data_IF_151912424339
#
_entry.id   IF_151912424339
#
_cell.length_a   1.000
_cell.length_b   1.000
_cell.length_c   1.000
_cell.angle_alpha   90.00
_cell.angle_beta   90.00
_cell.angle_gamma   90.00
#
_symmetry.space_group_name_H-M   'P 1'
#
loop_
_entity.id
_entity.type
_entity.pdbx_description
1 polymer ?
#
# COMPACT_ATOMS: atom_id res chain seq x y z
N UNK A 1 33.35 53.64 -14.28
CA UNK A 1 33.29 52.31 -14.26
C UNK A 1 32.52 51.66 -13.92
N UNK A 2 31.27 51.16 -14.68
CA UNK A 2 30.30 50.53 -14.73
C UNK A 2 30.71 48.90 -14.45
N UNK A 3 30.39 48.46 -13.06
CA UNK A 3 30.61 47.50 -12.63
C UNK A 3 28.87 46.50 -13.61
N UNK A 4 29.39 45.28 -14.90
CA UNK A 4 28.86 44.59 -14.79
C UNK A 4 28.05 43.35 -13.94
N UNK A 5 27.12 43.54 -13.47
CA UNK A 5 26.48 42.38 -13.00
C UNK A 5 26.02 41.33 -13.66
N UNK A 6 27.04 39.62 -13.81
CA UNK A 6 26.44 39.33 -14.06
C UNK A 6 25.37 38.34 -13.90
N UNK A 7 24.39 38.74 -14.67
CA UNK A 7 23.03 37.70 -14.10
C UNK A 7 23.48 36.15 -14.54
N UNK A 8 23.94 35.49 -13.58
CA UNK A 8 23.80 33.88 -13.85
C UNK A 8 22.74 33.30 -13.74
N UNK A 9 21.51 33.56 -15.06
CA UNK A 9 20.61 32.75 -14.97
C UNK A 9 20.69 31.22 -14.67
N UNK A 10 20.24 30.62 -13.98
CA UNK A 10 20.34 29.14 -13.55
C UNK A 10 19.91 27.90 -14.56
N UNK A 11 21.41 27.11 -15.16
CA UNK A 11 21.29 26.93 -16.26
C UNK A 11 20.15 25.55 -15.96
N UNK A 12 19.60 25.58 -16.42
CA UNK A 12 18.18 24.72 -16.35
C UNK A 12 19.29 22.92 -16.99
N UNK A 13 19.31 22.03 -15.96
CA UNK A 13 19.96 20.69 -16.45
C UNK A 13 19.04 20.16 -17.43
N UNK A 14 17.74 20.11 -17.49
CA UNK A 14 16.97 19.66 -18.31
C UNK A 14 17.07 18.73 -19.83
N UNK A 15 17.93 19.39 -20.69
CA UNK A 15 17.99 18.96 -22.00
C UNK A 15 18.66 18.21 -21.49
N UNK A 16 19.65 18.08 -20.48
CA UNK A 16 20.82 17.00 -20.20
C UNK A 16 20.44 15.56 -19.49
N UNK A 17 19.35 15.69 -18.78
CA UNK A 17 18.39 15.38 -18.23
C UNK A 17 17.55 13.77 -19.27
N UNK A 18 17.21 14.48 -20.19
CA UNK A 18 16.14 14.22 -21.05
C UNK A 18 17.50 13.68 -22.11
N UNK A 19 18.45 13.55 -22.46
CA UNK A 19 19.41 13.04 -23.58
C UNK A 19 19.47 11.50 -22.90
N UNK A 20 19.93 11.86 -20.97
CA UNK A 20 19.79 10.87 -20.63
C UNK A 20 19.00 9.52 -20.68
N UNK A 21 17.75 10.23 -20.56
CA UNK A 21 16.68 9.49 -20.48
C UNK A 21 15.86 9.09 -21.89
N UNK A 22 16.44 9.64 -22.58
CA UNK A 22 16.21 9.05 -24.32
C UNK A 22 17.59 8.22 -24.66
N UNK A 23 18.35 8.25 -24.28
CA UNK A 23 19.20 7.00 -23.87
C UNK A 23 19.07 5.71 -22.93
N UNK A 24 18.94 5.63 -22.26
CA UNK A 24 18.88 4.98 -21.41
C UNK A 24 17.20 3.89 -22.13
N UNK A 25 16.12 5.12 -22.48
CA UNK A 25 15.03 4.35 -23.01
C UNK A 25 15.69 3.39 -24.74
N UNK A 26 16.71 4.20 -25.49
CA UNK A 26 17.34 3.36 -26.03
C UNK A 26 17.71 2.07 -25.81
N UNK A 27 18.81 1.85 -24.89
CA UNK A 27 19.72 1.13 -24.14
C UNK A 27 18.49 -0.12 -24.20
N UNK A 28 17.23 0.40 -23.28
CA UNK A 28 16.44 -0.93 -22.30
C UNK A 28 15.50 -1.04 -23.88
N UNK A 29 15.30 -0.83 -25.13
CA UNK A 29 14.65 -1.02 -26.36
C UNK A 29 15.50 -1.99 -27.18
N UNK A 30 16.86 -1.88 -27.25
CA UNK A 30 17.53 -2.68 -28.14
C UNK A 30 18.90 -3.91 -27.67
N UNK A 31 19.33 -3.57 -26.19
CA UNK A 31 19.68 -4.51 -25.27
C UNK A 31 18.95 -5.14 -24.56
N UNK A 32 19.81 -6.31 -24.08
CA UNK A 32 19.53 -7.51 -22.83
C UNK A 32 19.56 -6.97 -21.62
N UNK A 33 19.06 -7.26 -20.77
CA UNK A 33 18.93 -6.58 -19.38
C UNK A 33 20.19 -6.39 -18.85
N UNK A 34 20.94 -7.63 -19.07
CA UNK A 34 22.15 -8.03 -18.48
C UNK A 34 22.95 -6.45 -19.17
N UNK A 35 22.73 -6.34 -20.08
CA UNK A 35 24.05 -5.28 -20.82
C UNK A 35 23.30 -4.03 -20.40
N UNK A 36 22.13 -4.00 -19.99
CA UNK A 36 21.73 -2.36 -19.90
C UNK A 36 21.95 -2.45 -18.21
N UNK A 37 22.61 -3.48 -17.35
CA UNK A 37 23.09 -3.57 -15.92
C UNK A 37 23.98 -3.29 -15.85
N UNK A 38 24.91 -3.86 -16.93
CA UNK A 38 26.45 -3.27 -17.15
C UNK A 38 26.29 -1.99 -17.57
N UNK A 39 25.85 -1.36 -18.17
CA UNK A 39 26.02 0.56 -18.83
C UNK A 39 25.43 0.38 -17.85
N UNK A 40 24.49 0.79 -16.65
CA UNK A 40 23.58 1.19 -15.73
C UNK A 40 25.04 1.48 -14.75
N UNK A 41 25.90 0.17 -14.47
CA UNK A 41 26.57 0.36 -13.56
C UNK A 41 28.03 1.30 -13.43
N UNK A 42 28.08 0.90 -15.20
CA UNK A 42 29.30 2.33 -15.29
C UNK A 42 28.96 3.47 -15.73
N UNK A 43 28.14 3.83 -16.11
CA UNK A 43 27.79 5.20 -16.40
C UNK A 43 26.87 5.90 -14.32
N UNK A 44 26.45 5.23 -13.72
CA UNK A 44 25.89 5.09 -12.30
C UNK A 44 27.00 5.33 -11.35
N UNK A 45 27.05 4.22 -11.20
CA UNK A 45 27.69 3.38 -9.49
C UNK A 45 29.14 3.60 -10.31
N UNK A 46 29.40 3.00 -10.61
CA UNK A 46 31.37 2.91 -10.95
C UNK A 46 31.82 4.79 -11.47
N UNK A 47 30.94 4.94 -11.86
CA UNK A 47 31.26 6.80 -12.93
C UNK A 47 32.63 6.44 -13.64
N UNK A 48 32.96 5.39 -14.24
CA UNK A 48 33.94 5.33 -15.32
C UNK A 48 33.61 4.22 -16.21
N UNK A 49 34.37 4.61 -17.56
CA UNK A 49 34.41 3.59 -18.73
C UNK A 49 32.70 3.47 -19.21
N UNK A 50 32.49 4.76 -19.08
CA UNK A 50 31.16 4.93 -20.19
C UNK A 50 31.46 5.12 -21.60
N UNK A 51 31.08 4.38 -22.83
CA UNK A 51 31.39 4.33 -24.09
C UNK A 51 30.60 5.99 -24.77
N UNK A 52 29.74 6.14 -24.13
CA UNK A 52 29.26 7.20 -24.90
C UNK A 52 29.53 8.77 -24.24
N UNK A 53 30.40 9.01 -25.26
CA UNK A 53 31.20 10.64 -24.03
C UNK A 53 29.96 12.07 -24.07
N UNK A 54 28.57 11.67 -24.95
CA UNK A 54 27.57 12.98 -24.80
C UNK A 54 27.42 12.72 -23.67
N UNK A 55 26.82 11.11 -23.08
CA UNK A 55 26.04 11.04 -22.20
C UNK A 55 26.80 11.14 -20.91
N UNK A 56 28.06 10.89 -21.08
CA UNK A 56 29.02 11.09 -20.11
C UNK A 56 29.06 12.70 -19.53
N UNK A 57 28.89 13.31 -20.80
CA UNK A 57 29.62 15.15 -20.55
C UNK A 57 27.66 15.18 -20.28
N UNK A 58 26.58 15.42 -20.63
CA UNK A 58 25.82 15.39 -19.77
C UNK A 58 25.36 15.31 -18.47
N UNK A 59 25.81 13.61 -17.90
CA UNK A 59 25.76 13.67 -16.69
C UNK A 59 26.49 14.02 -15.75
N UNK A 60 27.78 14.42 -16.47
CA UNK A 60 28.57 15.22 -15.57
C UNK A 60 28.39 16.58 -15.18
N UNK A 61 27.20 17.48 -16.14
CA UNK A 61 27.02 18.59 -16.29
C UNK A 61 25.58 18.62 -14.93
N UNK A 62 24.82 17.43 -15.03
CA UNK A 62 23.48 17.37 -14.05
C UNK A 62 24.46 17.43 -12.35
N UNK A 63 25.39 16.93 -12.26
CA UNK A 63 26.03 16.21 -11.15
C UNK A 63 26.41 17.76 -10.87
N UNK A 64 27.56 18.13 -11.90
CA UNK A 64 28.26 19.78 -11.07
C UNK A 64 27.33 21.20 -11.16
N UNK A 65 25.74 20.64 -11.28
CA UNK A 65 25.38 21.58 -11.00
C UNK A 65 24.70 22.27 -9.75
N UNK A 66 24.64 23.47 -9.78
CA UNK A 66 24.16 24.19 -8.30
C UNK A 66 23.04 23.65 -7.87
N UNK A 67 22.23 23.22 -8.12
CA UNK A 67 20.78 22.58 -7.25
C UNK A 67 21.08 21.05 -7.35
N UNK A 68 22.22 20.24 -7.56
CA UNK A 68 22.09 18.49 -7.88
C UNK A 68 21.85 17.95 -7.06
N UNK A 69 21.75 18.63 -5.71
CA UNK A 69 21.57 17.83 -4.25
C UNK A 69 20.33 17.57 -4.21
N UNK A 70 19.31 19.07 -4.32
CA UNK A 70 17.69 18.63 -4.77
C UNK A 70 17.16 17.57 -6.12
N UNK A 71 17.69 17.90 -7.03
CA UNK A 71 17.13 17.63 -8.28
C UNK A 71 17.39 15.93 -8.58
N UNK A 72 19.16 16.18 -8.42
CA UNK A 72 19.49 14.34 -8.61
C UNK A 72 18.66 13.40 -7.80
N UNK A 73 18.11 13.38 -6.94
CA UNK A 73 17.26 12.40 -6.30
C UNK A 73 15.87 12.02 -7.40
N UNK A 74 15.30 12.98 -8.14
CA UNK A 74 14.04 12.96 -8.61
C UNK A 74 14.28 12.10 -10.24
N UNK A 75 15.52 12.60 -10.84
CA UNK A 75 16.18 12.51 -12.06
C UNK A 75 17.16 11.12 -11.90
N UNK A 76 17.47 10.69 -10.91
CA UNK A 76 18.32 9.57 -10.93
C UNK A 76 16.91 8.59 -10.77
N UNK A 77 16.10 9.01 -10.00
CA UNK A 77 14.45 8.05 -9.56
C UNK A 77 13.90 7.48 -11.22
N UNK A 78 14.09 8.87 -11.97
CA UNK A 78 13.04 8.66 -13.16
C UNK A 78 13.82 7.69 -14.29
N UNK A 79 15.64 7.80 -13.98
CA UNK A 79 16.38 6.62 -15.04
C UNK A 79 15.71 4.81 -14.32
N UNK A 80 15.79 4.93 -13.01
CA UNK A 80 15.51 3.53 -12.50
C UNK A 80 14.24 3.33 -13.27
N UNK A 81 12.90 4.24 -13.14
CA UNK A 81 11.86 3.71 -14.02
C UNK A 81 11.58 3.48 -15.06
N UNK A 82 12.44 4.63 -15.54
CA UNK A 82 12.56 4.23 -17.78
C UNK A 82 13.15 2.53 -17.69
N UNK A 83 14.13 1.83 -16.80
CA UNK A 83 14.29 0.38 -17.11
C UNK A 83 13.17 -0.09 -16.43
N UNK A 84 12.84 0.21 -15.08
CA UNK A 84 11.84 -1.00 -14.40
C UNK A 84 10.73 -1.17 -15.47
N UNK A 85 10.25 0.20 -15.87
CA UNK A 85 8.73 0.27 -16.96
C UNK A 85 8.26 -0.62 -17.93
N UNK A 86 9.84 -0.78 -18.84
CA UNK A 86 10.21 -1.95 -19.55
C UNK A 86 10.27 -3.42 -19.06
N UNK A 87 10.79 -3.62 -17.95
CA UNK A 87 11.32 -5.02 -17.71
C UNK A 87 9.74 -5.65 -16.98
N UNK A 88 9.32 -5.03 -16.54
CA UNK A 88 8.03 -5.10 -15.78
C UNK A 88 6.90 -5.84 -16.56
N UNK A 89 7.15 -5.09 -18.07
CA UNK A 89 5.99 -6.09 -18.95
C UNK A 89 6.55 -7.58 -19.92
N UNK A 90 7.31 -7.80 -19.28
CA UNK A 90 8.00 -9.09 -19.66
C UNK A 90 8.53 -9.53 -18.86
N UNK A 91 8.10 -11.05 -18.24
CA UNK A 91 8.03 -11.49 -17.09
C UNK A 91 9.30 -12.22 -16.75
N UNK A 92 10.15 -12.47 -18.35
CA UNK A 92 11.51 -12.99 -18.15
C UNK A 92 12.48 -11.50 -17.82
N UNK A 93 12.12 -10.65 -17.83
CA UNK A 93 13.10 -9.44 -17.51
C UNK A 93 12.55 -8.88 -16.13
N UNK A 94 11.42 -9.63 -15.05
CA UNK A 94 10.76 -9.20 -13.54
C UNK A 94 12.72 -9.44 -13.13
N UNK A 95 12.72 -10.55 -13.03
CA UNK A 95 14.31 -10.99 -11.65
C UNK A 95 15.45 -9.85 -12.10
N UNK A 96 15.01 -9.57 -13.28
CA UNK A 96 16.78 -8.00 -13.20
C UNK A 96 16.13 -6.64 -12.53
N UNK A 97 15.09 -6.58 -12.58
CA UNK A 97 14.49 -5.40 -11.44
C UNK A 97 15.26 -5.53 -9.64
N UNK A 98 15.01 -6.59 -9.51
CA UNK A 98 15.47 -6.63 -8.16
C UNK A 98 17.38 -6.68 -8.49
N UNK A 99 17.88 -7.11 -9.84
CA UNK A 99 19.36 -7.21 -9.52
C UNK A 99 19.73 -5.52 -9.89
N UNK A 100 18.70 -4.65 -10.55
CA UNK A 100 19.13 -2.95 -10.24
C UNK A 100 18.90 -2.93 -8.87
N UNK A 101 18.15 -3.71 -7.85
CA UNK A 101 17.88 -2.67 -6.81
C UNK A 101 19.12 -3.00 -5.85
N UNK A 102 19.73 -4.90 -5.90
CA UNK A 102 21.14 -4.73 -5.48
C UNK A 102 22.27 -4.49 -5.78
N UNK A 103 22.25 -3.92 -6.92
CA UNK A 103 23.51 -2.95 -7.94
C UNK A 103 23.63 -2.08 -6.94
N UNK A 104 22.29 -1.13 -6.68
CA UNK A 104 22.48 0.24 -5.55
C UNK A 104 22.78 -0.07 -4.22
N UNK A 105 22.26 -0.99 -3.76
CA UNK A 105 22.44 -1.30 -2.86
C UNK A 105 24.24 -1.25 -2.05
N UNK A 106 25.28 -2.14 -3.09
CA UNK A 106 25.94 -2.44 -3.26
C UNK A 106 27.12 -1.49 -3.72
N UNK A 107 26.41 -0.47 -3.84
CA UNK A 107 26.55 1.11 -4.40
C UNK A 107 28.50 1.01 -4.12
N UNK A 108 29.55 1.75 -4.85
CA UNK A 108 31.10 1.66 -3.83
C UNK A 108 31.15 3.18 -3.44
N UNK A 109 31.68 2.96 -2.16
CA UNK A 109 31.84 4.31 -1.07
C UNK A 109 32.77 5.33 -2.30
N UNK A 110 32.15 6.65 -1.68
CA UNK A 110 32.86 7.63 -3.08
C UNK A 110 34.43 8.24 -2.81
N UNK A 111 35.30 7.24 -1.60
CA UNK A 111 36.44 7.62 -1.24
C UNK A 111 36.98 6.97 -2.41
N UNK A 112 37.04 5.72 -3.66
CA UNK A 112 37.99 4.87 -4.11
C UNK A 112 37.90 5.88 -5.05
N UNK A 113 37.50 7.22 -5.89
CA UNK A 113 37.81 7.60 -7.02
C UNK A 113 38.53 9.21 -6.56
N UNK A 114 39.48 9.24 -7.92
CA UNK A 114 40.34 10.22 -8.08
C UNK A 114 39.94 11.39 -8.88
N UNK A 115 38.68 11.26 -9.67
CA UNK A 115 37.81 12.23 -10.08
C UNK A 115 36.88 12.71 -9.08
N UNK A 116 36.89 14.38 -9.12
CA UNK A 116 35.76 15.04 -8.18
C UNK A 116 34.25 14.62 -8.35
N UNK A 117 34.06 14.80 -9.93
CA UNK A 117 33.11 14.29 -10.27
C UNK A 117 32.39 13.44 -10.17
N UNK A 118 33.46 11.96 -10.35
CA UNK A 118 32.84 10.74 -9.93
C UNK A 118 32.39 10.52 -8.49
N UNK A 119 33.74 11.35 -7.74
CA UNK A 119 32.82 10.97 -5.94
C UNK A 119 31.89 11.93 -5.54
N UNK A 120 31.44 13.65 -6.41
CA UNK A 120 30.05 13.77 -6.14
C UNK A 120 28.99 12.94 -6.67
N UNK A 121 29.27 12.19 -7.84
CA UNK A 121 27.85 11.05 -8.40
C UNK A 121 28.20 10.35 -7.03
N UNK A 122 28.89 9.27 -6.44
CA UNK A 122 28.31 8.57 -5.79
C UNK A 122 28.18 9.02 -4.33
N UNK A 123 28.53 9.97 -3.90
CA UNK A 123 27.86 10.68 -2.73
C UNK A 123 26.16 10.99 -3.22
N UNK A 124 26.22 11.56 -4.25
CA UNK A 124 24.33 11.50 -4.84
C UNK A 124 23.90 10.44 -4.73
N UNK A 125 24.28 9.39 -5.16
CA UNK A 125 23.80 7.91 -5.11
C UNK A 125 23.70 7.53 -3.74
N UNK A 126 24.58 7.84 -2.98
CA UNK A 126 24.53 7.48 -1.02
C UNK A 126 23.41 8.35 -0.76
N UNK A 127 23.07 9.31 -1.14
CA UNK A 127 22.05 10.26 -0.81
C UNK A 127 20.90 10.08 -0.89
N UNK A 128 20.58 9.22 -2.21
CA UNK A 128 19.69 8.71 -2.81
C UNK A 128 19.36 7.63 -1.82
N UNK A 129 19.95 6.44 -1.96
CA UNK A 129 19.69 5.13 -0.73
C UNK A 129 19.01 5.66 0.19
N UNK A 130 19.24 6.78 0.79
CA UNK A 130 18.56 7.37 2.29
C UNK A 130 17.37 7.75 1.71
N UNK A 131 16.52 7.79 0.72
CA UNK A 131 15.75 8.50 0.27
C UNK A 131 14.29 7.97 0.13
N UNK A 132 13.47 8.51 0.05
CA UNK A 132 11.78 7.41 0.01
C UNK A 132 11.63 7.27 -1.55
N UNK A 133 12.48 7.58 -2.08
CA UNK A 133 12.76 7.12 -3.67
C UNK A 133 12.82 5.83 -4.10
N UNK A 134 13.84 5.68 -3.24
CA UNK A 134 14.93 4.16 -3.25
C UNK A 134 14.08 3.03 -2.26
N UNK A 135 13.26 3.59 -1.43
CA UNK A 135 12.48 2.47 -0.03
C UNK A 135 11.44 2.00 -1.29
N UNK A 136 10.97 3.01 -2.13
CA UNK A 136 9.78 2.25 -3.01
C UNK A 136 10.30 1.22 -4.01
N UNK A 137 11.35 1.58 -4.84
CA UNK A 137 11.80 0.69 -5.78
C UNK A 137 12.11 -0.59 -4.60
N UNK A 138 13.18 -0.40 -3.77
CA UNK A 138 12.82 -2.20 -2.34
C UNK A 138 11.58 -2.24 -2.45
N UNK A 139 10.79 -2.15 -2.00
CA UNK A 139 9.33 -2.39 -2.22
C UNK A 139 8.78 -2.77 -3.47
N UNK A 140 9.13 -2.60 -4.15
CA UNK A 140 8.47 -2.87 -5.68
C UNK A 140 9.46 -4.17 -6.18
N UNK A 141 11.07 -4.11 -5.83
CA UNK A 141 11.59 -5.58 -5.99
C UNK A 141 11.49 -6.50 -4.81
N UNK A 142 10.84 -6.19 -3.94
CA UNK A 142 10.28 -7.30 -3.01
C UNK A 142 8.73 -7.96 -3.54
N UNK A 143 8.06 -7.07 -3.90
CA UNK A 143 6.51 -7.20 -4.62
C UNK A 143 6.53 -8.18 -5.75
N UNK A 144 7.84 -7.54 -6.98
CA UNK A 144 8.17 -8.90 -7.78
C UNK A 144 8.93 -10.13 -7.50
N UNK A 145 10.02 -9.87 -6.51
CA UNK A 145 10.39 -11.53 -5.72
C UNK A 145 9.80 -12.09 -5.62
N UNK A 146 8.53 -11.73 -4.58
CA UNK A 146 7.33 -12.40 -4.03
C UNK A 146 6.67 -13.40 -5.27
N UNK A 147 6.47 -12.55 -5.97
CA UNK A 147 5.29 -13.05 -7.09
C UNK A 147 6.13 -13.55 -8.17
N UNK A 148 7.20 -13.93 -8.30
CA UNK A 148 8.19 -15.03 -9.28
C UNK A 148 8.39 -16.69 -8.18
N UNK A 149 8.09 -17.29 -9.34
CA UNK A 149 7.93 -19.05 -9.13
C UNK A 149 8.88 -19.31 -8.87
N UNK A 150 9.14 -20.21 -7.61
CA UNK A 150 10.37 -20.67 -6.63
C UNK A 150 11.73 -21.36 -7.63
N UNK A 151 11.63 -21.35 -8.95
CA UNK A 151 12.79 -21.86 -9.51
C UNK A 151 13.12 -20.21 -10.71
N UNK A 152 12.29 -19.56 -10.80
CA UNK A 152 12.93 -18.02 -11.20
C UNK A 152 13.66 -16.77 -9.84
N UNK A 153 13.60 -17.95 -9.13
CA UNK A 153 14.17 -16.46 -7.75
C UNK A 153 15.73 -16.94 -7.53
N UNK A 154 16.40 -16.39 -7.30
CA UNK A 154 18.25 -16.28 -7.90
C UNK A 154 18.14 -15.99 -6.09
N UNK A 155 19.14 -16.73 -6.06
CA UNK A 155 19.79 -16.81 -4.53
C UNK A 155 20.57 -15.96 -3.76
N UNK A 156 20.52 -14.53 -4.51
CA UNK A 156 20.97 -13.34 -3.97
C UNK A 156 19.89 -12.75 -3.52
N UNK A 157 18.76 -12.99 -2.29
CA UNK A 157 17.68 -12.43 -1.71
C UNK A 157 18.59 -11.02 -1.47
N UNK A 158 17.40 -10.22 -1.68
CA UNK A 158 17.77 -8.59 -0.93
C UNK A 158 17.80 -8.58 0.44
N UNK A 159 18.94 -8.36 1.13
CA UNK A 159 19.20 -8.89 2.38
C UNK A 159 18.20 -7.72 3.51
N UNK A 160 16.95 -7.98 3.56
CA UNK A 160 16.22 -7.59 4.91
C UNK A 160 15.94 -8.86 5.27
N UNK A 161 15.68 -8.50 6.66
CA UNK A 161 15.73 -9.17 7.73
C UNK A 161 14.31 -10.51 7.30
N UNK A 162 14.74 -11.74 7.30
CA UNK A 162 13.82 -12.84 6.89
C UNK A 162 12.83 -12.83 7.89
N UNK A 163 11.36 -12.59 7.37
CA UNK A 163 10.33 -12.74 7.92
C UNK A 163 10.05 -11.10 8.29
N UNK A 164 9.87 -10.66 7.47
CA UNK A 164 9.72 -9.02 8.32
C UNK A 164 8.14 -8.91 7.73
N UNK A 165 7.60 -7.72 7.94
CA UNK A 165 6.39 -7.09 7.57
C UNK A 165 6.34 -6.42 6.10
N UNK A 166 7.69 -5.98 6.17
CA UNK A 166 8.07 -5.70 4.48
C UNK A 166 7.72 -6.57 3.65
N UNK A 167 8.12 -8.10 3.81
CA UNK A 167 8.20 -8.88 3.06
C UNK A 167 6.61 -9.29 2.81
N UNK A 168 5.54 -8.85 3.36
CA UNK A 168 4.32 -9.15 3.14
C UNK A 168 3.89 -8.20 2.19
N UNK A 169 4.58 -7.24 1.75
CA UNK A 169 4.05 -6.37 0.75
C UNK A 169 2.98 -6.86 -0.41
N UNK A 170 3.51 -7.83 -0.69
CA UNK A 170 3.14 -8.72 -2.17
C UNK A 170 1.30 -9.24 -1.95
N UNK A 171 1.27 -9.32 -0.37
CA UNK A 171 -0.15 -9.75 -0.01
C UNK A 171 -1.13 -9.10 0.13
N UNK A 172 -0.85 -7.35 0.31
CA UNK A 172 -1.57 -6.49 0.50
C UNK A 172 -1.91 -5.64 -0.77
N UNK A 173 -2.44 -6.01 -1.72
CA UNK A 173 -2.46 -4.88 -2.89
C UNK A 173 -3.15 -3.77 -3.05
N UNK A 174 -4.80 -3.35 -1.97
CA UNK A 174 -5.33 -2.29 -1.20
C UNK A 174 -4.10 -1.25 -0.60
N UNK A 175 -2.86 -1.47 -0.41
CA UNK A 175 -1.77 -0.47 0.02
C UNK A 175 -0.68 -0.60 -1.04
N UNK A 176 -0.73 -0.91 -2.83
CA UNK A 176 0.20 -0.80 -3.33
C UNK A 176 0.29 0.59 -4.20
N UNK A 177 -0.65 1.21 -4.43
CA UNK A 177 -0.52 2.77 -4.67
C UNK A 177 0.24 3.62 -3.89
N UNK A 178 -0.57 3.18 -2.42
CA UNK A 178 0.44 4.34 -1.62
C UNK A 178 2.08 4.19 -0.79
N UNK A 179 1.75 2.50 -0.98
CA UNK A 179 3.61 1.96 -0.57
C UNK A 179 4.14 2.50 -1.60
N UNK A 180 4.14 1.92 -2.95
CA UNK A 180 4.87 2.28 -3.90
C UNK A 180 4.76 3.96 -5.19
N UNK A 181 4.26 4.54 -4.83
CA UNK A 181 3.79 6.04 -5.63
C UNK A 181 3.83 7.22 -4.78
N UNK A 182 4.88 8.06 -5.68
CA UNK A 182 5.40 9.62 -4.77
C UNK A 182 4.03 10.49 -5.56
N UNK A 183 4.33 11.76 -5.64
CA UNK A 183 4.03 13.37 -6.17
C UNK A 183 5.24 13.01 -7.36
N UNK A 184 6.38 12.50 -7.33
CA UNK A 184 7.15 12.28 -8.45
C UNK A 184 7.46 11.30 -9.14
N UNK A 185 6.31 10.24 -9.23
CA UNK A 185 5.78 9.09 -9.77
C UNK A 185 5.27 9.54 -11.13
N UNK A 186 6.30 8.85 -12.49
CA UNK A 186 5.49 9.34 -13.61
C UNK A 186 4.23 8.65 -13.93
N UNK A 187 3.43 8.70 -14.95
CA UNK A 187 2.06 8.13 -15.54
C UNK A 187 2.59 6.81 -15.68
N UNK A 188 3.64 6.56 -16.10
CA UNK A 188 3.68 5.27 -16.85
C UNK A 188 3.58 3.84 -15.35
N UNK A 189 4.75 4.79 -14.95
CA UNK A 189 4.52 3.64 -12.83
C UNK A 189 3.59 3.79 -12.52
N UNK A 190 2.52 4.67 -12.71
CA UNK A 190 1.70 4.25 -11.97
C UNK A 190 0.65 3.76 -12.94
N UNK A 191 0.72 3.25 -13.98
CA UNK A 191 -0.60 2.81 -14.48
C UNK A 191 0.62 1.34 -14.47
N UNK A 192 1.52 0.98 -14.14
CA UNK A 192 2.05 -0.28 -14.21
C UNK A 192 1.79 -0.98 -12.29
N UNK A 193 1.70 0.01 -11.35
CA UNK A 193 1.31 -0.40 -9.96
C UNK A 193 0.16 -0.30 -9.66
N UNK A 194 -0.60 -0.11 -11.04
CA UNK A 194 -2.19 -0.25 -11.07
C UNK A 194 -2.68 -2.12 -11.31
N UNK A 195 -1.74 -2.19 -12.49
CA UNK A 195 -1.99 -3.31 -13.54
C UNK A 195 -1.68 -4.39 -12.29
N UNK A 196 -0.80 -4.07 -11.51
CA UNK A 196 0.05 -5.69 -10.80
C UNK A 196 -0.91 -5.83 -9.76
N UNK A 197 -1.57 -4.63 -8.92
CA UNK A 197 -2.10 -4.38 -7.76
C UNK A 197 -3.63 -4.89 -8.27
N UNK A 198 -3.85 -5.20 -9.43
CA UNK A 198 -5.65 -5.42 -10.40
C UNK A 198 -5.35 -6.96 -10.36
N UNK A 199 -3.94 -7.20 -10.77
CA UNK A 199 -4.07 -9.13 -10.91
C UNK A 199 -3.66 -9.34 -9.53
N UNK A 200 -3.12 -8.92 -8.87
CA UNK A 200 -3.03 -9.64 -7.14
C UNK A 200 -3.95 -9.70 -6.76
N UNK A 201 -5.09 -8.97 -6.99
CA UNK A 201 -6.36 -8.57 -6.22
C UNK A 201 -7.23 -9.56 -6.60
N UNK A 202 -7.47 -9.57 -8.04
CA UNK A 202 -8.63 -10.67 -8.68
C UNK A 202 -8.13 -11.98 -8.09
N UNK A 203 -6.40 -12.58 -8.26
CA UNK A 203 -6.05 -13.66 -8.15
C UNK A 203 -6.95 -13.86 -6.17
N UNK A 204 -6.14 -12.93 -5.45
CA UNK A 204 -6.69 -12.90 -4.21
C UNK A 204 -8.50 -13.31 -4.19
N UNK A 205 -9.06 -12.54 -4.75
CA UNK A 205 -10.48 -12.73 -4.93
C UNK A 205 -11.11 -13.92 -5.06
N UNK A 206 -10.15 -14.00 -5.88
CA UNK A 206 -11.12 -15.89 -6.78
C UNK A 206 -10.73 -16.53 -5.78
N UNK A 207 -9.09 -16.73 -5.25
CA UNK A 207 -8.74 -17.84 -4.26
C UNK A 207 -9.65 -17.59 -2.85
N UNK A 208 -10.51 -16.60 -2.31
CA UNK A 208 -11.44 -16.39 -1.08
C UNK A 208 -12.50 -17.23 -1.70
N UNK A 209 -13.41 -16.44 -2.61
CA UNK A 209 -14.30 -16.83 -3.22
C UNK A 209 -14.40 -18.53 -3.13
N UNK A 210 -13.38 -19.06 -4.03
CA UNK A 210 -13.33 -20.42 -4.07
C UNK A 210 -13.31 -21.47 -2.33
N UNK A 211 -12.16 -20.67 -1.78
CA UNK A 211 -12.20 -21.30 0.19
C UNK A 211 -13.69 -21.02 0.58
N UNK A 212 -14.02 -20.05 0.53
CA UNK A 212 -15.67 -20.05 1.04
C UNK A 212 -17.05 -20.71 0.33
N UNK A 213 -16.76 -20.64 -0.77
CA UNK A 213 -17.98 -21.88 -1.89
C UNK A 213 -17.17 -23.02 -1.07
N UNK A 214 -16.08 -23.78 -0.75
CA UNK A 214 -15.45 -25.14 -0.42
C UNK A 214 -16.54 -25.03 1.42
N UNK A 215 -16.04 -24.36 2.14
CA UNK A 215 -16.69 -23.83 3.51
C UNK A 215 -18.35 -24.13 3.37
N UNK A 216 -18.74 -23.68 3.02
CA UNK A 216 -20.16 -23.55 2.81
C UNK A 216 -20.71 -24.64 2.41
N UNK A 217 -20.00 -25.50 1.24
CA UNK A 217 -20.42 -26.88 0.43
C UNK A 217 -20.11 -27.77 1.94
N UNK A 218 -18.97 -28.12 2.98
CA UNK A 218 -18.80 -28.46 3.69
C UNK A 218 -19.50 -28.89 4.58
N UNK A 219 -20.38 -27.03 5.09
CA UNK A 219 -20.63 -27.16 6.12
C UNK A 219 -22.52 -28.04 5.81
N UNK A 220 -22.92 -27.68 4.48
CA UNK A 220 -24.35 -28.79 3.87
C UNK A 220 -23.85 -29.61 3.91
N UNK A 221 -22.75 -30.32 3.81
CA UNK A 221 -22.55 -32.22 3.31
C UNK A 221 -22.78 -32.40 4.90
N UNK A 222 -22.19 -32.15 5.94
CA UNK A 222 -21.96 -31.76 7.35
C UNK A 222 -23.67 -32.06 7.88
N UNK A 223 -23.92 -31.17 7.92
CA UNK A 223 -25.74 -31.39 8.32
C UNK A 223 -26.15 -32.29 7.64
N UNK A 224 -26.09 -32.74 6.33
CA UNK A 224 -26.72 -33.70 5.71
C UNK A 224 -26.80 -35.25 5.90
N UNK A 225 -25.38 -35.79 6.48
CA UNK A 225 -24.57 -36.39 6.76
C UNK A 225 -25.26 -36.43 8.47
N UNK A 226 -24.82 -35.69 9.36
CA UNK A 226 -25.19 -35.91 10.48
C UNK A 226 -26.82 -36.04 10.22
N UNK A 227 -27.97 -35.11 10.10
CA UNK A 227 -29.21 -36.00 9.58
C UNK A 227 -29.23 -37.32 8.62
N UNK A 228 -29.01 -37.84 8.00
CA UNK A 228 -28.75 -39.34 8.01
C UNK A 228 -28.17 -39.98 8.57
N UNK A 229 -27.68 -39.72 9.91
CA UNK A 229 -27.11 -40.47 11.29
C UNK A 229 -25.61 -41.41 10.21
N UNK A 230 -25.20 -40.69 9.73
CA UNK A 230 -24.03 -41.26 8.91
C UNK A 230 -22.72 -40.34 9.69
N UNK A 231 -22.10 -40.99 10.08
CA UNK A 231 -21.01 -40.29 11.05
C UNK A 231 -19.72 -40.19 9.93
N UNK A 232 -19.54 -40.94 9.04
CA UNK A 232 -17.96 -40.75 8.28
C UNK A 232 -18.68 -40.53 6.60
N UNK A 233 -18.16 -39.33 5.99
CA UNK A 233 -18.07 -38.55 5.06
C UNK A 233 -16.91 -39.31 4.13
N UNK A 234 -17.02 -39.47 3.06
CA UNK A 234 -16.24 -40.14 2.00
C UNK A 234 -15.01 -39.09 1.99
N UNK A 235 -14.08 -38.97 1.82
CA UNK A 235 -13.04 -38.20 1.75
C UNK A 235 -12.62 -37.71 0.02
N UNK A 236 -13.56 -38.26 -0.58
CA UNK A 236 -13.46 -37.91 -1.93
C UNK A 236 -14.32 -36.78 -2.49
N UNK A 237 -15.37 -36.37 -1.51
CA UNK A 237 -16.39 -35.54 -1.30
C UNK A 237 -15.59 -34.22 -0.80
N UNK A 238 -14.35 -34.15 0.12
CA UNK A 238 -13.92 -33.09 0.63
C UNK A 238 -12.58 -32.98 0.21
N UNK A 239 -12.51 -32.21 -1.07
CA UNK A 239 -11.47 -31.19 -1.47
C UNK A 239 -11.13 -30.31 -0.56
N UNK A 240 -9.52 -30.62 -1.16
CA UNK A 240 -8.55 -29.65 0.13
C UNK A 240 -8.91 -28.32 -0.92
N UNK A 241 -9.45 -27.04 -0.21
CA UNK A 241 -8.65 -26.22 -0.28
C UNK A 241 -8.21 -25.17 0.35
N UNK A 242 -7.01 -24.63 0.11
CA UNK A 242 -6.73 -24.01 1.40
C UNK A 242 -7.02 -22.61 1.26
N UNK A 243 -6.61 -21.58 2.15
CA UNK A 243 -6.98 -20.76 3.34
C UNK A 243 -6.13 -19.66 2.34
N UNK A 244 -6.73 -18.41 1.85
CA UNK A 244 -5.70 -18.02 0.98
C UNK A 244 -4.88 -16.75 1.75
N UNK A 245 -5.48 -16.81 3.09
CA UNK A 245 -5.19 -15.59 4.29
C UNK A 245 -4.42 -16.17 5.18
N UNK A 246 -2.95 -15.34 5.98
CA UNK A 246 -2.74 -15.29 7.13
C UNK A 246 -3.20 -15.52 8.50
N UNK A 247 -4.78 -15.42 8.42
CA UNK A 247 -5.48 -15.64 9.58
C UNK A 247 -6.30 -17.37 9.54
N UNK A 248 -6.06 -17.48 11.07
CA UNK A 248 -6.73 -19.49 11.19
C UNK A 248 -8.21 -19.55 10.52
N UNK A 249 -8.53 -20.56 10.18
CA UNK A 249 -9.42 -20.77 9.36
C UNK A 249 -10.97 -20.56 10.44
N UNK A 250 -10.66 -20.27 11.67
CA UNK A 250 -11.57 -19.95 12.99
C UNK A 250 -11.81 -18.68 12.56
N UNK A 251 -10.49 -17.84 12.36
CA UNK A 251 -10.61 -16.32 12.78
C UNK A 251 -10.82 -15.44 11.07
N UNK A 252 -10.90 -16.59 10.28
CA UNK A 252 -11.10 -16.11 8.72
C UNK A 252 -13.56 -16.25 8.80
N UNK A 253 -13.60 -17.49 9.77
CA UNK A 253 -15.12 -17.58 9.42
C UNK A 253 -15.39 -16.81 10.02
N UNK A 254 -14.84 -16.41 11.47
CA UNK A 254 -15.34 -15.04 12.50
C UNK A 254 -15.81 -14.10 11.89
N UNK A 255 -14.36 -13.68 10.83
CA UNK A 255 -14.05 -12.22 9.88
C UNK A 255 -15.24 -12.43 8.71
N UNK A 256 -15.80 -13.07 8.54
CA UNK A 256 -16.60 -13.23 7.25
C UNK A 256 -18.48 -13.19 7.49
N UNK A 257 -17.78 -14.03 8.67
CA UNK A 257 -19.72 -13.73 9.35
C UNK A 257 -20.06 -12.60 10.11
N UNK A 258 -18.61 -11.28 10.06
CA UNK A 258 -19.03 -10.05 11.10
C UNK A 258 -18.94 -9.27 9.61
N UNK A 259 -18.16 -9.49 8.74
CA UNK A 259 -18.65 -8.56 7.29
C UNK A 259 -19.39 -8.75 6.39
N UNK A 260 -20.14 -10.28 6.62
CA UNK A 260 -21.76 -10.64 5.42
C UNK A 260 -22.16 -10.65 6.21
N UNK A 261 -22.52 -11.10 7.21
CA UNK A 261 -23.23 -11.41 8.13
C UNK A 261 -24.29 -10.25 8.76
N UNK A 262 -25.32 -10.74 9.42
CA UNK A 262 -26.29 -9.89 10.58
C UNK A 262 -25.94 -9.66 11.50
N UNK A 263 -24.87 -8.26 12.06
CA UNK A 263 -24.34 -8.62 12.97
C UNK A 263 -24.67 -7.25 14.53
N UNK A 264 -25.29 -6.54 14.04
CA UNK A 264 -25.95 -5.50 14.64
C UNK A 264 -27.84 -5.82 14.43
N UNK A 265 -28.40 -5.82 15.80
CA UNK A 265 -29.59 -6.35 16.12
C UNK A 265 -30.61 -6.30 14.08
N UNK A 266 -29.94 -7.31 13.73
CA UNK A 266 -30.02 -8.25 12.67
C UNK A 266 -30.20 -7.58 11.10
N UNK A 267 -29.13 -6.53 11.45
CA UNK A 267 -28.55 -5.51 10.21
C UNK A 267 -27.59 -5.99 9.77
N UNK A 268 -27.38 -5.83 8.47
CA UNK A 268 -25.71 -5.99 7.77
C UNK A 268 -25.22 -4.46 8.35
N UNK A 269 -23.74 -4.60 8.09
CA UNK A 269 -23.40 -2.96 7.79
C UNK A 269 -23.79 -2.43 6.25
N UNK A 270 -24.25 -3.15 5.61
CA UNK A 270 -24.56 -2.26 4.19
C UNK A 270 -26.25 -1.61 4.39
N UNK A 271 -26.99 -2.84 5.28
CA UNK A 271 -28.26 -1.98 5.70
C UNK A 271 -28.43 -1.07 7.18
N UNK A 272 -27.50 -1.30 7.81
CA UNK A 272 -26.92 -0.03 8.61
C UNK A 272 -26.73 1.68 7.75
N UNK A 273 -25.75 1.30 6.73
CA UNK A 273 -24.97 2.24 6.18
C UNK A 273 -26.39 3.09 5.45
N UNK A 274 -27.16 2.09 4.65
CA UNK A 274 -28.44 3.00 4.05
C UNK A 274 -29.17 3.53 4.82
N UNK A 275 -29.20 2.89 5.98
CA UNK A 275 -30.21 3.38 6.70
C UNK A 275 -29.72 5.07 7.19
N UNK A 276 -28.73 5.08 7.79
CA UNK A 276 -27.84 6.15 7.91
C UNK A 276 -27.72 7.60 7.27
N UNK A 277 -27.52 6.80 5.93
CA UNK A 277 -27.27 7.76 4.76
C UNK A 277 -29.41 8.23 4.41
N UNK A 278 -29.89 7.57 4.53
CA UNK A 278 -31.26 8.06 4.33
C UNK A 278 -31.63 9.06 5.07
N UNK A 279 -31.47 8.69 6.40
CA UNK A 279 -31.43 9.23 7.88
C UNK A 279 -30.57 11.52 7.21
N UNK A 280 -29.76 10.93 7.05
CA UNK A 280 -28.49 12.08 6.75
C UNK A 280 -29.08 12.81 5.55
N UNK A 281 -30.15 12.92 4.41
CA UNK A 281 -30.65 13.18 3.58
C UNK A 281 -31.63 14.74 4.28
N UNK A 282 -32.16 13.96 5.38
CA UNK A 282 -32.68 14.86 5.89
C UNK A 282 -32.32 16.12 7.19
N UNK A 283 -30.66 15.76 7.11
CA UNK A 283 -30.08 16.55 8.70
C UNK A 283 -30.17 17.96 8.10
N UNK A 284 -30.45 18.91 8.51
CA UNK A 284 -30.34 20.46 8.17
C UNK A 284 -29.20 21.23 8.52
N UNK A 285 -27.97 20.32 9.64
CA UNK A 285 -27.00 21.38 9.86
C UNK A 285 -25.60 19.95 9.81
N UNK A 286 -24.70 20.47 9.82
CA UNK A 286 -22.95 20.02 10.00
C UNK A 286 -23.30 19.70 11.40
N UNK A 287 -23.92 20.30 12.37
CA UNK A 287 -23.67 20.32 13.62
C UNK A 287 -24.50 18.82 14.00
N UNK A 288 -25.56 18.58 13.25
CA UNK A 288 -26.97 17.57 13.52
C UNK A 288 -26.10 16.24 12.66
N UNK A 289 -25.41 15.97 11.76
CA UNK A 289 -24.65 15.04 10.99
C UNK A 289 -23.78 14.60 12.10
N UNK A 290 -22.91 15.15 12.83
CA UNK A 290 -21.64 14.69 13.45
C UNK A 290 -22.26 14.06 14.74
N UNK A 291 -23.28 14.90 15.01
CA UNK A 291 -24.44 13.83 16.39
C UNK A 291 -24.98 12.54 16.01
N UNK A 292 -25.14 12.05 14.53
CA UNK A 292 -25.98 11.24 14.27
C UNK A 292 -24.52 9.91 13.93
N UNK A 293 -23.79 11.04 13.14
CA UNK A 293 -22.62 9.86 12.95
C UNK A 293 -21.87 9.56 14.44
N UNK A 294 -21.67 10.03 15.30
CA UNK A 294 -21.09 9.88 16.54
C UNK A 294 -22.06 8.53 17.08
N UNK A 295 -23.46 8.55 17.47
CA UNK A 295 -24.54 7.13 17.64
C UNK A 295 -24.38 6.31 16.57
N UNK A 296 -24.09 6.30 15.42
CA UNK A 296 -23.97 5.26 14.36
C UNK A 296 -22.84 4.76 15.11
N UNK A 297 -21.56 5.30 15.11
CA UNK A 297 -20.43 4.86 15.83
C UNK A 297 -20.14 3.92 16.50
N UNK A 298 -21.04 5.12 17.62
CA UNK A 298 -21.14 4.19 19.18
C UNK A 298 -21.82 2.96 19.42
N UNK A 299 -23.15 2.95 18.58
CA UNK A 299 -24.23 1.63 18.06
C UNK A 299 -23.06 0.27 18.30
N UNK A 300 -22.44 0.62 17.16
CA UNK A 300 -21.30 -0.85 16.97
C UNK A 300 -20.26 -1.31 18.00
N UNK A 301 -20.24 -0.47 19.16
CA UNK A 301 -19.13 -0.49 20.15
C UNK A 301 -19.26 -0.91 21.48
N UNK A 302 -19.20 -1.98 21.75
CA UNK A 302 -18.99 -2.71 23.04
C UNK A 302 -19.09 -1.35 24.17
N UNK A 303 -20.53 -1.27 24.92
CA UNK A 303 -21.12 -0.04 25.80
C UNK A 303 -19.96 -0.17 26.73
N UNK A 304 -19.55 -1.18 27.39
CA UNK A 304 -18.33 -0.69 28.81
C UNK A 304 -17.34 -0.43 28.05
N UNK A 305 -16.53 -0.65 26.82
CA UNK A 305 -15.39 -0.22 26.10
C UNK A 305 -15.70 1.09 26.08
N UNK A 306 -16.64 1.33 25.13
CA UNK A 306 -17.00 2.60 24.32
C UNK A 306 -17.25 3.55 25.87
N UNK A 307 -18.25 3.86 26.88
CA UNK A 307 -18.08 4.73 28.06
C UNK A 307 -17.20 4.95 28.98
N UNK A 308 -16.18 4.07 28.48
CA UNK A 308 -14.82 4.21 29.69
C UNK A 308 -13.37 4.75 29.08
N UNK A 309 -13.79 4.73 27.55
CA UNK A 309 -12.65 4.57 26.98
C UNK A 309 -12.74 5.61 25.30
N UNK A 310 -13.30 5.34 24.92
CA UNK A 310 -13.63 5.57 23.31
C UNK A 310 -14.79 6.76 23.10
N UNK A 311 -15.97 6.55 23.98
CA UNK A 311 -17.29 7.33 23.75
C UNK A 311 -16.84 9.02 23.57
N UNK A 312 -16.16 9.30 25.03
CA UNK A 312 -15.78 10.71 24.79
C UNK A 312 -14.88 11.29 24.25
N UNK A 313 -13.99 10.68 24.07
CA UNK A 313 -12.90 11.06 22.89
C UNK A 313 -13.59 11.18 21.54
N UNK A 314 -14.13 10.22 21.06
CA UNK A 314 -14.63 10.40 19.67
C UNK A 314 -15.67 11.45 19.41
N UNK A 315 -16.37 11.87 20.44
CA UNK A 315 -16.98 13.20 20.55
C UNK A 315 -16.41 14.21 20.73
N UNK A 316 -15.78 14.57 21.35
CA UNK A 316 -14.65 15.30 21.51
C UNK A 316 -14.05 15.75 20.15
N UNK A 317 -13.41 14.60 19.27
CA UNK A 317 -12.82 14.66 18.25
C UNK A 317 -14.06 15.39 16.68
N UNK A 318 -15.04 14.73 17.29
CA UNK A 318 -16.29 15.42 16.11
C UNK A 318 -16.97 16.68 16.19
N UNK A 319 -16.90 16.73 17.61
CA UNK A 319 -17.28 18.48 17.99
C UNK A 319 -15.83 19.11 17.80
N UNK A 320 -14.82 19.01 17.89
CA UNK A 320 -13.68 19.90 17.27
C UNK A 320 -13.58 20.35 16.08
N UNK A 321 -14.16 19.01 15.40
CA UNK A 321 -14.08 19.16 13.58
C UNK A 321 -14.77 20.27 13.35
N UNK A 322 -13.96 21.15 12.33
CA UNK A 322 -14.62 21.96 11.71
C UNK A 322 -15.64 22.46 12.35
N UNK A 323 -15.28 23.27 13.15
CA UNK A 323 -16.33 23.89 13.70
C UNK A 323 -17.21 25.09 13.14
N UNK A 324 -16.34 26.04 12.68
CA UNK A 324 -17.00 27.09 11.42
C UNK A 324 -17.93 27.02 10.28
N UNK A 325 -18.04 25.55 10.31
CA UNK A 325 -19.13 24.91 9.47
C UNK A 325 -20.11 24.21 10.16
N UNK A 326 -21.03 24.54 11.93
CA UNK A 326 -21.71 23.62 12.40
C UNK A 326 -22.85 23.94 11.64
N UNK A 327 -23.26 25.03 11.64
CA UNK A 327 -24.89 25.64 11.20
C UNK A 327 -24.90 25.91 9.68
N UNK A 328 -23.57 25.21 8.79
CA UNK A 328 -23.51 24.98 7.16
C UNK A 328 -24.84 23.64 6.81
N UNK A 329 -25.37 23.72 5.93
CA UNK A 329 -25.98 22.39 5.21
C UNK A 329 -24.41 21.46 4.88
N UNK A 330 -25.03 20.42 4.81
CA UNK A 330 -24.07 19.45 5.17
C UNK A 330 -23.39 19.04 3.25
N UNK A 331 -22.59 19.13 2.57
CA UNK A 331 -22.14 19.00 1.65
C UNK A 331 -20.73 18.04 1.41
N UNK A 332 -20.84 17.37 0.00
CA UNK A 332 -19.89 16.41 0.07
C UNK A 332 -18.14 16.93 0.51
N UNK A 333 -17.82 17.94 0.38
CA UNK A 333 -16.59 18.43 1.34
C UNK A 333 -16.52 17.69 2.67
N UNK A 334 -17.44 18.63 3.66
CA UNK A 334 -17.43 18.39 4.94
C UNK A 334 -17.51 17.12 5.16
N UNK A 335 -18.83 16.27 4.26
CA UNK A 335 -18.27 14.87 4.65
C UNK A 335 -17.45 14.00 4.51
N UNK A 336 -16.69 14.47 3.21
CA UNK A 336 -15.28 13.43 3.16
C UNK A 336 -14.62 13.69 3.87
N UNK A 337 -14.27 15.44 4.60
CA UNK A 337 -13.16 15.97 5.27
C UNK A 337 -13.26 15.12 6.92
N UNK A 338 -14.68 15.20 7.84
CA UNK A 338 -15.08 14.75 8.99
C UNK A 338 -14.58 12.87 8.74
N UNK A 339 -14.90 12.25 7.92
CA UNK A 339 -14.59 10.52 7.33
C UNK A 339 -12.86 10.78 7.59
N UNK A 340 -12.78 11.21 6.81
CA UNK A 340 -10.89 11.44 6.42
C UNK A 340 -9.98 11.55 7.98
N UNK A 341 -10.48 12.88 8.47
CA UNK A 341 -10.40 13.12 10.20
C UNK A 341 -10.46 11.69 11.35
N UNK A 342 -11.11 10.83 10.90
CA UNK A 342 -11.86 9.83 11.99
C UNK A 342 -10.93 9.20 11.55
N UNK A 343 -10.65 8.74 10.39
CA UNK A 343 -9.59 8.18 9.93
C UNK A 343 -8.36 8.43 10.52
N UNK A 344 -7.68 9.36 10.89
CA UNK A 344 -6.64 10.07 10.98
C UNK A 344 -6.47 9.60 12.94
N UNK A 345 -8.18 10.05 13.78
CA UNK A 345 -8.40 9.67 15.38
C UNK A 345 -8.18 8.49 15.07
N UNK A 346 -8.68 7.12 14.33
CA UNK A 346 -9.23 5.95 14.66
C UNK A 346 -7.79 5.14 14.02
N UNK A 347 -7.11 5.23 13.07
CA UNK A 347 -6.09 4.63 12.60
C UNK A 347 -4.42 5.06 13.16
N UNK A 348 -4.19 6.02 12.20
CA UNK A 348 -3.14 7.14 12.39
C UNK A 348 -2.68 8.28 12.31
N UNK A 349 -2.70 9.18 12.62
CA UNK A 349 -2.72 11.03 11.96
C UNK A 349 -1.53 11.12 10.90
N UNK A 350 -0.17 10.86 11.01
CA UNK A 350 0.51 10.81 9.35
C UNK A 350 2.02 10.46 9.76
N UNK A 351 2.70 10.61 8.79
CA UNK A 351 4.53 10.15 8.76
C UNK A 351 5.12 10.30 10.03
N UNK A 352 4.83 11.66 9.95
CA UNK A 352 5.27 12.20 11.29
C UNK A 352 5.39 12.12 12.59
N UNK A 353 4.44 11.58 13.03
CA UNK A 353 3.56 11.01 14.35
C UNK A 353 3.25 9.82 13.87
N UNK A 354 3.39 8.69 13.77
CA UNK A 354 2.73 7.94 14.27
C UNK A 354 2.15 6.99 15.14
N UNK A 355 1.68 7.96 15.69
CA UNK A 355 1.01 7.53 17.03
C UNK A 355 -0.40 7.07 16.72
N UNK A 356 -0.52 5.64 16.78
CA UNK A 356 -1.68 4.51 16.64
C UNK A 356 -2.34 4.16 17.81
N UNK A 357 -1.52 4.77 19.21
CA UNK A 357 -2.29 4.03 20.31
C UNK A 357 -3.97 3.42 20.38
N UNK A 358 -4.41 4.44 19.88
CA UNK A 358 -5.87 4.35 19.98
C UNK A 358 -6.25 3.17 19.04
N UNK A 359 -5.67 2.75 17.79
CA UNK A 359 -5.94 1.88 16.58
C UNK A 359 -5.60 0.70 17.99
N UNK A 360 -4.57 0.63 18.69
CA UNK A 360 -3.70 -0.67 19.24
C UNK A 360 -4.80 -0.57 20.80
N UNK A 361 -5.21 0.29 21.36
CA UNK A 361 -6.23 0.11 22.24
C UNK A 361 -7.96 -0.44 21.44
N UNK A 362 -8.53 0.11 20.37
CA UNK A 362 -9.14 -0.70 19.48
C UNK A 362 -9.07 -1.91 19.42
N UNK A 363 -7.86 -2.80 18.53
CA UNK A 363 -8.09 -3.90 19.01
C UNK A 363 -7.68 -4.47 20.02
N UNK A 364 -7.18 -4.02 21.05
CA UNK A 364 -7.07 -4.69 22.49
C UNK A 364 -8.43 -5.35 23.12
N UNK A 365 -9.59 -4.11 23.10
CA UNK A 365 -10.62 -4.08 23.47
C UNK A 365 -11.71 -4.78 22.92
N UNK A 366 -11.45 -4.63 21.54
CA UNK A 366 -12.83 -5.01 20.46
C UNK A 366 -12.65 -6.50 19.43
N UNK A 367 -11.18 -6.16 19.73
CA UNK A 367 -10.46 -7.69 18.33
C UNK A 367 -10.37 -6.95 17.24
N UNK A 368 -9.09 -7.39 16.26
CA UNK A 368 -9.09 -7.36 15.15
C UNK A 368 -10.35 -7.05 13.85
N UNK A 369 -11.34 -8.45 14.44
CA UNK A 369 -12.51 -8.28 13.18
C UNK A 369 -13.07 -7.04 13.63
N UNK A 370 -13.54 -6.74 14.75
CA UNK A 370 -14.75 -5.76 15.52
C UNK A 370 -13.79 -4.36 14.60
N UNK A 371 -12.44 -4.18 15.25
CA UNK A 371 -11.84 -2.83 14.75
C UNK A 371 -12.04 -2.34 13.17
N UNK A 372 -11.72 -3.66 12.48
CA UNK A 372 -11.88 -3.70 10.94
C UNK A 372 -13.24 -3.31 10.47
N UNK A 373 -14.19 -3.71 11.26
CA UNK A 373 -15.60 -3.88 10.77
C UNK A 373 -16.09 -2.26 10.73
N UNK A 374 -16.14 -1.32 12.49
CA UNK A 374 -15.92 -0.22 12.65
C UNK A 374 -15.51 0.64 11.31
N UNK A 375 -14.21 0.22 10.83
CA UNK A 375 -13.63 1.36 9.85
C UNK A 375 -14.54 1.02 8.49
N UNK A 376 -14.66 -0.31 8.55
CA UNK A 376 -15.50 -0.83 6.83
C UNK A 376 -16.73 -0.37 7.35
N UNK A 377 -17.64 -0.09 8.83
CA UNK A 377 -19.25 1.25 8.34
C UNK A 377 -18.69 1.93 7.92
N UNK A 378 -17.57 3.22 8.12
CA UNK A 378 -17.80 4.85 7.83
C UNK A 378 -17.20 4.39 6.49
N UNK A 379 -15.98 3.63 5.47
CA UNK A 379 -15.94 3.48 4.23
C UNK A 379 -17.45 3.34 3.41
N UNK A 380 -18.36 2.36 4.18
CA UNK A 380 -19.75 1.92 3.05
C UNK A 380 -20.84 3.09 3.95
N UNK A 381 -20.37 4.40 4.18
CA UNK A 381 -21.26 5.99 4.11
C UNK A 381 -20.65 7.07 2.87
N UNK A 382 -19.43 6.57 2.65
CA UNK A 382 -18.76 7.11 1.34
C UNK A 382 -17.55 6.57 0.71
N UNK A 383 -17.62 6.00 -0.20
CA UNK A 383 -16.18 4.95 -1.09
C UNK A 383 -15.71 5.40 -1.57
N UNK A 384 -15.70 6.81 -1.31
CA UNK A 384 -14.89 7.75 -1.55
C UNK A 384 -13.17 8.03 -1.30
N UNK A 385 -13.32 7.79 0.36
CA UNK A 385 -12.77 7.50 1.34
C UNK A 385 -12.05 6.25 1.80
N UNK A 386 -12.42 5.44 0.69
CA UNK A 386 -11.53 4.26 0.46
C UNK A 386 -10.07 4.20 0.61
N UNK A 387 -9.94 4.97 -0.58
CA UNK A 387 -8.39 5.48 -0.48
C UNK A 387 -7.48 6.15 0.70
N UNK A 388 -8.11 6.73 1.24
CA UNK A 388 -8.04 7.43 2.53
C UNK A 388 -7.52 6.73 3.57
N UNK A 389 -8.10 5.29 3.92
CA UNK A 389 -8.18 4.41 4.81
C UNK A 389 -6.80 3.59 4.22
N UNK A 390 -6.83 3.00 3.29
CA UNK A 390 -5.77 2.29 2.63
C UNK A 390 -4.39 3.54 2.98
N UNK A 391 -4.42 4.31 2.47
CA UNK A 391 -3.14 5.59 2.84
C UNK A 391 -2.44 5.33 4.67
N UNK A 392 -3.84 5.34 5.62
CA UNK A 392 -3.32 5.12 6.68
C UNK A 392 -2.98 4.19 7.20
N UNK A 393 -2.94 2.96 6.66
CA UNK A 393 -2.54 1.23 6.56
C UNK A 393 -1.01 1.24 5.75
N UNK A 394 -1.07 1.93 5.22
CA UNK A 394 0.18 2.17 4.49
C UNK A 394 1.22 3.07 5.12
N UNK A 395 0.95 4.12 5.75
CA UNK A 395 1.74 4.37 7.28
C UNK A 395 2.10 2.94 8.18
N UNK A 396 1.17 2.98 8.73
CA UNK A 396 1.32 1.79 9.60
C UNK A 396 2.67 0.64 9.18
N UNK A 397 2.10 0.17 8.01
CA UNK A 397 2.71 -0.68 7.33
C UNK A 397 4.39 -0.26 6.84
N UNK A 398 4.62 0.90 6.74
CA UNK A 398 5.46 1.84 6.58
C UNK A 398 6.52 1.57 7.66
N UNK A 399 5.92 2.10 9.17
CA UNK A 399 6.71 2.37 10.14
C UNK A 399 7.15 1.13 10.44
N UNK A 400 5.93 -0.25 10.58
CA UNK A 400 6.55 -1.88 10.59
C UNK A 400 7.25 -2.11 9.79
N UNK A 401 7.49 -1.98 8.52
CA UNK A 401 8.06 -2.55 7.91
C UNK A 401 9.44 -3.44 7.99
N UNK A 402 10.62 -2.81 8.97
CA UNK A 402 11.81 -3.51 9.33
C UNK A 402 11.18 -4.61 10.26
N UNK A 403 10.33 -4.96 11.46
CA UNK A 403 9.50 -5.38 12.28
C UNK A 403 9.44 -7.03 11.73
N UNK A 404 9.75 -7.66 12.44
CA UNK A 404 9.66 -9.19 12.06
C UNK A 404 7.82 -9.52 12.41
N UNK A 405 7.50 -9.86 11.30
CA UNK A 405 5.99 -10.45 11.55
C UNK A 405 5.22 -10.80 12.87
N UNK A 406 6.35 -11.69 13.64
CA UNK A 406 5.56 -11.89 15.21
C UNK A 406 5.68 -10.54 15.99
N UNK A 407 6.51 -10.13 16.07
CA UNK A 407 6.57 -8.54 16.83
C UNK A 407 5.50 -7.94 16.62
N UNK A 408 4.72 -7.56 15.00
CA UNK A 408 3.83 -6.94 14.66
C UNK A 408 2.44 -7.84 13.84
N UNK A 409 2.35 -9.19 14.65
CA UNK A 409 1.31 -9.63 14.39
C UNK A 409 -0.20 -8.97 14.45
N UNK A 410 -0.28 -7.97 15.07
CA UNK A 410 -1.49 -7.55 15.25
C UNK A 410 -2.07 -6.86 14.02
N UNK A 411 -0.57 -6.53 13.56
CA UNK A 411 -0.55 -5.73 12.31
C UNK A 411 -1.30 -6.47 10.61
N UNK A 412 -0.63 -7.66 10.99
CA UNK A 412 -0.71 -8.58 9.96
C UNK A 412 -2.26 -9.04 9.83
N UNK A 413 -3.04 -9.35 11.68
CA UNK A 413 -4.18 -9.99 11.41
C UNK A 413 -4.90 -8.56 11.09
N UNK A 414 -4.77 -7.33 11.05
CA UNK A 414 -5.68 -6.15 10.78
C UNK A 414 -5.46 -5.89 9.18
N UNK A 415 -4.37 -6.19 8.68
CA UNK A 415 -4.81 -6.01 7.33
C UNK A 415 -4.64 -7.15 6.44
N UNK A 416 -4.99 -8.82 7.09
CA UNK A 416 -5.95 -9.40 6.70
C UNK A 416 -6.90 -9.19 6.95
N UNK A 417 -7.58 -9.13 7.73
CA UNK A 417 -9.25 -8.37 8.24
C UNK A 417 -9.24 -7.12 7.06
N UNK A 418 -9.10 -6.35 7.03
CA UNK A 418 -9.03 -5.53 5.81
C UNK A 418 -9.48 -6.11 4.32
N UNK A 419 -8.09 -6.89 4.29
CA UNK A 419 -8.39 -7.33 2.93
C UNK A 419 -9.53 -8.01 2.45
N UNK A 420 -10.12 -9.17 3.45
CA UNK A 420 -11.29 -9.62 3.42
C UNK A 420 -12.39 -8.68 3.80
N UNK A 421 -11.99 -7.98 4.56
CA UNK A 421 -13.84 -6.89 4.46
C UNK A 421 -13.81 -6.11 2.92
N UNK A 422 -12.85 -6.10 2.85
CA UNK A 422 -12.43 -4.91 1.46
C UNK A 422 -13.07 -5.66 0.20
N UNK A 423 -12.46 -6.86 -0.03
CA UNK A 423 -13.27 -7.91 -1.10
C UNK A 423 -14.17 -8.82 -1.02
N UNK A 424 -14.95 -8.55 -0.03
CA UNK A 424 -16.27 -8.67 0.44
C UNK A 424 -17.64 -7.55 -0.62
N UNK A 425 -16.89 -6.56 -0.09
CA UNK A 425 -17.95 -5.45 -0.21
C UNK A 425 -17.71 -4.20 -1.61
N UNK A 426 -16.64 -4.39 -1.72
CA UNK A 426 -15.73 -3.76 -2.82
C UNK A 426 -15.01 -5.05 -4.00
N UNK A 427 -15.15 -6.11 -4.09
CA UNK A 427 -14.61 -6.95 -4.79
C UNK A 427 -15.30 -7.18 -5.73
N UNK A 428 -14.49 -7.72 -7.36
CA UNK A 428 -15.26 -8.31 -8.31
C UNK A 428 -16.46 -9.79 -7.98
N UNK A 429 -15.90 -10.19 -7.00
CA UNK A 429 -16.61 -12.08 -6.42
C UNK A 429 -17.57 -11.41 -5.88
N UNK A 430 -18.70 -11.82 -6.37
CA UNK A 430 -20.24 -12.21 -5.89
C UNK A 430 -20.12 -13.13 -4.75
N UNK A 431 -20.11 -12.79 -3.21
CA UNK A 431 -20.79 -13.40 -2.68
C UNK A 431 -21.91 -13.46 -1.38
N UNK A 432 -22.96 -12.60 -2.59
CA UNK A 432 -24.42 -12.60 -2.13
C UNK A 432 -25.17 -14.35 -1.82
N UNK A 433 -24.69 -15.40 -2.90
CA UNK A 433 -25.44 -16.71 -2.77
C UNK A 433 -24.62 -16.70 -1.61
N UNK A 434 -23.51 -16.94 -1.17
CA UNK A 434 -22.91 -17.09 0.23
C UNK A 434 -24.07 -17.35 1.09
N UNK A 435 -24.86 -17.97 1.89
CA UNK A 435 -25.02 -17.95 3.10
C UNK A 435 -24.35 -18.65 4.06
N UNK A 436 -23.25 -17.70 4.32
CA UNK A 436 -22.96 -18.47 5.74
C UNK A 436 -23.60 -18.81 6.72
N UNK A 437 -23.51 -19.96 7.54
CA UNK A 437 -24.62 -20.55 8.57
C UNK A 437 -23.76 -20.34 9.30
#
# INVERSE_FOLDING_TARGET
>A
MVRKSYNTTPHSTKEEQEQIYDHLLYCVKTESPVQVLERFNHLFIKATGYQDNRIRIALENIVDSNSAELDFPLFFNRCCHIIVNRWQIQVHHKPEIIELVLLLERSLPPGSVVSRNARKLRQLIKDFITTEYFIRLQRLARLIDGSLEPEARRSHRIEIVSNSVGDLIQRYPYLHQHCLLTEGSTEEFQQTVETIQAGIQSNYELNLSQYITHRVRLARLVKKYKAANKTKIPKRLIQKVDNPTLLSDLDLDRALRHYMGKVEKNHSYYDLSQKFLTHTTQTRSYREFKGDLYEYIVSGVDSRFGERRFNNKLYDCLQNTMTEFEDRELDEFLTMRTYCQLFKFLVVDGKGSANHERFLDLITYLGEVRTIGLLLKLVLLCEKVKPYLEQRFSILFSHYEAVSEDRASWLVKSLENLQVAFSVHFGEADFSLIQII
#
